data_IF_030228048748
#
_entry.id   IF_030228048748
#
_cell.length_a   1.000
_cell.length_b   1.000
_cell.length_c   1.000
_cell.angle_alpha   90.00
_cell.angle_beta   90.00
_cell.angle_gamma   90.00
#
_symmetry.space_group_name_H-M   'P 1'
#
loop_
_entity.id
_entity.type
_entity.pdbx_description
1 polymer ?
#
# COMPACT_ATOMS: atom_id res chain seq x y z
N UNK A 1 -9.06 14.72 -7.39
CA UNK A 1 -8.91 13.66 -7.79
C UNK A 1 -10.09 12.58 -7.76
N UNK A 2 -10.51 11.82 -9.02
CA UNK A 2 -12.03 11.75 -9.19
C UNK A 2 -11.70 10.06 -9.46
N UNK A 3 -10.90 9.60 -9.31
CA UNK A 3 -10.66 8.11 -9.09
C UNK A 3 -11.21 7.75 -7.80
N UNK A 4 -10.19 8.53 -7.38
CA UNK A 4 -9.87 7.68 -5.63
C UNK A 4 -11.14 8.02 -4.83
N UNK A 5 -12.34 8.94 -5.24
CA UNK A 5 -13.66 9.22 -4.73
C UNK A 5 -14.07 8.29 -5.18
N UNK A 6 -14.12 8.18 -6.59
CA UNK A 6 -15.06 7.24 -7.51
C UNK A 6 -14.65 5.47 -6.81
N UNK A 7 -13.88 4.91 -6.36
CA UNK A 7 -13.00 4.04 -6.03
C UNK A 7 -13.30 3.92 -4.59
N UNK A 8 -13.27 4.44 -3.68
CA UNK A 8 -14.05 4.91 -2.27
C UNK A 8 -15.28 4.51 -2.50
N UNK A 9 -15.98 5.03 -3.20
CA UNK A 9 -17.80 5.01 -3.00
C UNK A 9 -17.66 3.56 -3.53
N UNK A 10 -17.43 2.98 -4.51
CA UNK A 10 -17.53 1.84 -4.70
C UNK A 10 -16.80 0.59 -4.00
N UNK A 11 -15.90 0.47 -3.16
CA UNK A 11 -15.17 -0.39 -1.89
C UNK A 11 -16.47 -0.15 -0.49
N UNK A 12 -17.15 0.94 -0.51
CA UNK A 12 -17.54 0.77 0.67
C UNK A 12 -19.36 0.43 0.21
N UNK A 13 -19.70 0.65 -0.97
CA UNK A 13 -20.92 0.09 -1.45
C UNK A 13 -20.65 -1.84 -1.55
N UNK A 14 -19.50 -2.23 -1.45
CA UNK A 14 -19.43 -3.58 -1.60
C UNK A 14 -19.16 -4.05 0.25
N UNK A 15 -18.84 -3.21 0.79
CA UNK A 15 -18.62 -3.32 2.31
C UNK A 15 -20.01 -3.07 3.00
N UNK A 16 -20.61 -2.64 2.71
CA UNK A 16 -22.05 -2.48 2.90
C UNK A 16 -22.55 -4.18 3.14
N UNK A 17 -22.15 -4.68 1.75
CA UNK A 17 -22.82 -6.18 1.25
C UNK A 17 -22.05 -7.77 2.04
N UNK A 18 -20.76 -6.97 2.10
CA UNK A 18 -19.94 -8.27 2.54
C UNK A 18 -18.63 -7.50 3.02
N UNK A 19 -17.75 -7.76 4.14
CA UNK A 19 -15.98 -7.44 4.43
C UNK A 19 -15.41 -7.71 2.89
N UNK A 20 -15.03 -6.88 2.61
CA UNK A 20 -13.59 -6.29 1.58
C UNK A 20 -12.49 -6.68 1.70
N UNK A 21 -11.59 -7.48 0.94
CA UNK A 21 -10.45 -7.57 0.70
C UNK A 21 -9.85 -6.88 -0.71
N UNK A 22 -8.96 -5.71 -0.70
CA UNK A 22 -8.68 -5.04 -2.10
C UNK A 22 -7.39 -5.23 -2.46
N UNK A 23 -6.87 -5.77 -3.05
CA UNK A 23 -5.30 -5.65 -2.91
C UNK A 23 -4.88 -5.24 -4.90
N UNK A 24 -3.24 -5.26 -4.69
CA UNK A 24 -2.75 -4.66 -6.16
C UNK A 24 -2.15 -3.44 -5.77
N UNK A 25 -1.49 -2.94 -7.08
CA UNK A 25 -0.80 -1.77 -7.00
C UNK A 25 -1.47 -0.56 -6.93
N UNK A 26 -1.51 0.05 -5.42
CA UNK A 26 -2.20 1.49 -5.41
C UNK A 26 -1.48 2.77 -6.09
N UNK A 27 -0.80 2.63 -6.16
CA UNK A 27 0.34 3.76 -7.01
C UNK A 27 0.50 5.18 -5.92
N UNK A 28 0.70 4.62 -4.55
CA UNK A 28 0.89 5.76 -4.01
C UNK A 28 1.88 5.09 -2.40
N UNK A 29 2.70 5.70 -1.89
CA UNK A 29 3.36 5.57 -0.89
C UNK A 29 2.75 6.56 0.31
N UNK A 30 2.19 6.06 1.32
CA UNK A 30 1.23 6.35 2.05
C UNK A 30 1.99 7.26 3.10
N UNK A 31 3.03 6.96 3.15
CA UNK A 31 3.67 7.94 4.12
C UNK A 31 4.79 7.80 4.04
N UNK A 32 5.92 8.73 4.49
CA UNK A 32 7.16 8.99 4.54
C UNK A 32 8.46 7.88 4.75
N UNK A 33 7.75 6.93 5.39
CA UNK A 33 8.38 5.62 6.14
C UNK A 33 8.11 4.42 4.71
N UNK A 34 7.33 4.63 3.72
CA UNK A 34 6.84 3.91 2.66
C UNK A 34 7.32 4.08 1.72
N UNK A 35 8.77 4.98 1.64
CA UNK A 35 10.00 5.52 0.33
C UNK A 35 10.97 5.57 0.80
N UNK A 36 12.14 5.37 0.07
CA UNK A 36 13.29 5.86 0.41
C UNK A 36 13.80 7.07 0.65
N UNK A 37 13.19 8.09 -0.39
CA UNK A 37 13.84 9.63 -0.42
C UNK A 37 12.47 10.39 -0.49
N UNK A 38 11.67 10.47 0.53
CA UNK A 38 10.20 11.17 0.96
C UNK A 38 10.49 12.81 0.52
N UNK A 39 11.41 13.73 0.85
CA UNK A 39 11.65 15.06 1.04
C UNK A 39 12.41 15.52 -0.70
N UNK A 40 12.39 14.49 -1.32
CA UNK A 40 12.44 14.88 -2.65
C UNK A 40 11.53 14.64 -3.94
N UNK A 41 10.13 13.41 -3.40
CA UNK A 41 9.50 13.06 -4.03
C UNK A 41 7.89 13.70 -3.98
N UNK A 42 7.77 14.82 -2.80
CA UNK A 42 6.50 15.32 -2.55
C UNK A 42 5.81 15.75 -3.95
N UNK A 43 6.48 15.93 -5.08
CA UNK A 43 5.75 16.41 -6.22
C UNK A 43 5.54 15.25 -7.10
N UNK A 44 6.14 14.42 -7.38
CA UNK A 44 6.09 13.04 -7.94
C UNK A 44 4.94 12.55 -7.97
N UNK A 45 4.81 11.62 -8.74
CA UNK A 45 3.15 10.44 -8.91
C UNK A 45 4.14 9.43 -8.07
N UNK A 46 2.75 8.99 -7.40
CA UNK A 46 2.69 7.92 -6.13
C UNK A 46 3.28 8.30 -4.42
N UNK A 47 3.73 10.06 -4.60
CA UNK A 47 3.76 10.68 -2.54
C UNK A 47 3.34 11.63 -3.07
N UNK A 48 2.27 12.21 -4.17
CA UNK A 48 2.04 13.81 -3.88
C UNK A 48 1.01 13.61 -3.16
N UNK A 49 1.15 15.12 -2.19
CA UNK A 49 0.16 15.12 -0.89
C UNK A 49 -1.40 14.90 -1.36
N UNK A 50 -2.04 15.15 -2.59
CA UNK A 50 -3.35 14.84 -2.45
C UNK A 50 -3.43 13.41 -3.08
N UNK A 51 -2.33 12.23 -3.38
CA UNK A 51 -2.63 11.20 -3.56
C UNK A 51 -2.44 10.28 -2.06
N UNK A 52 -1.79 11.07 -1.33
CA UNK A 52 -1.35 10.92 0.21
C UNK A 52 -2.76 11.13 1.31
N UNK A 53 -3.33 12.19 1.18
CA UNK A 53 -4.59 12.24 1.29
C UNK A 53 -5.86 11.29 1.43
N UNK A 54 -5.66 10.85 -0.14
CA UNK A 54 -6.90 10.14 -0.98
C UNK A 54 -6.70 8.52 -0.51
N UNK A 55 -5.32 8.25 0.09
CA UNK A 55 -4.71 6.96 0.60
C UNK A 55 -5.87 7.38 2.07
N UNK A 56 -5.08 8.26 3.26
CA UNK A 56 -5.83 8.70 4.29
C UNK A 56 -7.30 8.32 4.45
N UNK A 57 -8.11 8.87 3.17
CA UNK A 57 -9.37 9.18 3.60
C UNK A 57 -9.88 7.71 3.53
N UNK A 58 -9.18 6.98 2.96
CA UNK A 58 -9.83 5.62 2.18
C UNK A 58 -9.68 4.86 3.59
N UNK A 59 -8.54 4.38 4.33
CA UNK A 59 -8.12 3.98 5.56
C UNK A 59 -9.31 4.41 6.56
N UNK A 60 -9.23 5.99 6.96
CA UNK A 60 -10.15 6.53 7.22
C UNK A 60 -11.67 6.40 7.31
N UNK A 61 -11.97 5.36 6.14
CA UNK A 61 -13.09 4.94 6.04
C UNK A 61 -13.33 3.75 6.05
N UNK A 62 -12.81 2.73 6.83
CA UNK A 62 -13.53 1.70 7.36
C UNK A 62 -12.00 0.39 6.90
N UNK A 63 -11.01 0.64 6.74
CA UNK A 63 -10.33 0.04 5.82
C UNK A 63 -8.98 0.05 6.83
N UNK A 64 -8.11 -1.06 6.44
CA UNK A 64 -6.96 -1.21 7.34
C UNK A 64 -5.74 -1.30 6.39
N UNK A 65 -4.49 -0.99 6.36
CA UNK A 65 -3.29 -1.52 6.00
C UNK A 65 -2.94 -2.35 7.01
N UNK A 66 -3.16 -3.84 5.81
CA UNK A 66 -2.60 -4.98 6.51
C UNK A 66 -0.89 -4.97 6.88
N UNK A 67 -0.14 -4.59 5.90
CA UNK A 67 1.46 -4.66 6.29
C UNK A 67 1.59 -3.60 7.48
N UNK A 68 1.08 -2.63 7.17
CA UNK A 68 1.10 -1.25 8.70
C UNK A 68 0.41 -1.97 9.70
N UNK A 69 -0.54 -2.92 10.09
CA UNK A 69 -1.00 -3.44 11.24
C UNK A 69 -0.18 -3.85 11.74
N UNK A 70 0.52 -5.03 11.33
CA UNK A 70 2.24 -6.02 11.84
C UNK A 70 3.10 -5.19 11.68
N UNK A 71 3.24 -4.36 10.78
CA UNK A 71 4.89 -3.71 11.08
C UNK A 71 4.45 -1.90 10.95
N UNK A 72 3.80 -1.27 11.92
CA UNK A 72 3.51 0.37 12.12
C UNK A 72 4.92 0.85 11.52
N UNK A 73 5.85 0.50 12.17
CA UNK A 73 7.31 0.93 12.27
C UNK A 73 8.26 0.41 11.49
N UNK A 74 8.21 -0.41 10.15
CA UNK A 74 9.33 -0.64 9.93
C UNK A 74 9.51 -0.03 8.52
N UNK A 75 10.55 0.11 8.64
CA UNK A 75 11.31 0.65 7.60
C UNK A 75 12.00 0.24 6.57
N UNK A 76 12.25 0.70 5.40
CA UNK A 76 13.00 0.15 4.18
C UNK A 76 12.69 -1.72 3.73
N UNK A 77 11.23 -1.83 3.81
CA UNK A 77 10.35 -2.36 3.55
C UNK A 77 9.38 -1.79 1.94
N UNK A 78 9.46 -2.44 0.97
CA UNK A 78 9.53 -1.62 -0.13
C UNK A 78 8.69 -3.00 -0.78
N UNK A 79 7.99 -2.28 -2.06
CA UNK A 79 7.27 -3.41 -3.29
C UNK A 79 7.58 -3.05 -4.85
N UNK A 80 8.10 -1.99 -4.73
CA UNK A 80 8.22 -1.21 -6.06
C UNK A 80 9.96 -1.09 -5.98
N UNK A 81 10.65 -0.90 -7.20
CA UNK A 81 12.22 -0.33 -7.33
C UNK A 81 12.43 -0.05 -8.99
N UNK A 82 12.37 1.15 -9.30
CA UNK A 82 13.07 1.52 -10.41
C UNK A 82 13.76 0.30 -11.02
N UNK A 83 14.02 0.53 -12.41
CA UNK A 83 14.99 -0.85 -13.18
C UNK A 83 16.21 0.15 -13.02
N UNK A 84 16.10 1.53 -12.87
CA UNK A 84 17.48 2.17 -13.25
C UNK A 84 18.12 2.24 -12.23
N UNK A 85 19.76 3.11 -12.20
CA UNK A 85 20.43 3.36 -11.14
C UNK A 85 20.58 1.99 -10.12
N UNK A 86 20.21 0.93 -10.29
CA UNK A 86 20.35 -0.55 -9.49
C UNK A 86 19.58 -0.18 -7.96
N UNK A 87 18.30 0.48 -8.52
CA UNK A 87 17.30 0.94 -7.40
C UNK A 87 17.26 -0.59 -6.34
N UNK A 88 16.82 -1.33 -6.96
CA UNK A 88 16.87 -2.63 -5.95
C UNK A 88 17.97 -3.05 -5.39
N UNK A 89 18.84 -3.18 -6.08
CA UNK A 89 20.32 -3.83 -4.70
C UNK A 89 20.58 -2.77 -4.05
N UNK A 90 20.38 -1.72 -4.09
CA UNK A 90 20.60 -0.40 -3.16
C UNK A 90 19.22 0.12 -2.39
N UNK A 91 18.15 -1.17 -2.43
CA UNK A 91 16.96 -0.37 -1.64
C UNK A 91 16.89 0.69 -1.20
N UNK A 92 16.46 1.61 -2.85
CA UNK A 92 16.29 3.13 -2.91
C UNK A 92 14.51 2.82 -3.69
N UNK A 93 13.52 2.29 -2.84
CA UNK A 93 12.57 1.21 -3.46
C UNK A 93 11.09 2.50 -2.66
N UNK A 94 9.91 1.90 -3.02
CA UNK A 94 8.46 2.41 -2.39
C UNK A 94 7.92 1.37 -2.02
N UNK A 95 7.08 1.56 -1.22
CA UNK A 95 5.36 0.44 -1.23
C UNK A 95 4.88 1.45 -1.63
N UNK A 96 4.24 0.67 -2.38
CA UNK A 96 3.44 0.93 -3.17
C UNK A 96 2.03 -0.27 -3.82
N UNK A 97 2.42 -1.58 -3.57
CA UNK A 97 1.62 -2.67 -3.34
C UNK A 97 0.78 -2.81 -2.26
N UNK A 98 -0.32 -2.93 -2.24
CA UNK A 98 -1.14 -3.04 -0.88
C UNK A 98 -2.28 -4.80 -0.78
N UNK A 99 -2.27 -4.99 0.54
CA UNK A 99 -3.71 -5.53 1.13
C UNK A 99 -4.33 -4.49 1.19
N UNK A 100 -5.30 -4.14 1.45
CA UNK A 100 -6.22 -3.01 2.44
C UNK A 100 -7.32 -3.90 2.28
N UNK A 101 -8.12 -3.55 4.02
CA UNK A 101 -9.25 -5.07 4.05
C UNK A 101 -10.09 -4.57 5.59
N UNK A 102 -11.27 -4.33 5.13
CA UNK A 102 -12.09 -4.01 6.07
C UNK A 102 -12.16 -4.10 7.50
N UNK A 103 -12.40 -3.33 8.19
CA UNK A 103 -11.94 -3.41 10.26
C UNK A 103 -12.91 -4.44 10.25
N UNK A 104 -14.14 -4.78 9.93
CA UNK A 104 -14.53 -5.91 10.52
C UNK A 104 -13.30 -7.59 10.19
N UNK A 105 -12.58 -7.33 9.42
CA UNK A 105 -11.87 -8.54 9.23
C UNK A 105 -10.63 -8.55 10.17
N UNK A 106 -10.22 -7.27 10.91
CA UNK A 106 -9.41 -7.26 11.77
C UNK A 106 -8.95 -8.68 12.31
N UNK A 107 -9.76 -9.00 13.26
CA UNK A 107 -9.80 -10.14 14.01
C UNK A 107 -9.00 -11.35 13.33
N UNK A 108 -9.36 -11.23 11.62
CA UNK A 108 -9.07 -12.81 10.82
C UNK A 108 -7.60 -12.40 10.82
N UNK A 109 -6.79 -11.48 10.45
CA UNK A 109 -5.66 -11.10 10.20
C UNK A 109 -4.48 -12.33 10.94
N UNK A 110 -4.05 -13.11 9.71
CA UNK A 110 -2.95 -13.88 10.80
C UNK A 110 -1.49 -12.94 10.28
N UNK A 111 -1.19 -12.88 8.71
CA UNK A 111 0.26 -11.90 8.64
C UNK A 111 -0.12 -11.31 7.43
N UNK A 112 0.48 -10.49 7.09
CA UNK A 112 0.79 -10.12 5.74
C UNK A 112 2.61 -10.09 5.58
N UNK A 113 2.71 -9.76 4.09
CA UNK A 113 4.52 -9.93 3.80
C UNK A 113 4.44 -9.35 2.58
N UNK A 114 5.96 -8.78 2.31
CA UNK A 114 6.68 -8.22 1.01
C UNK A 114 7.69 -8.88 0.81
N UNK A 115 7.54 -10.05 -0.23
CA UNK A 115 8.64 -11.00 -1.34
C UNK A 115 9.45 -10.21 -1.56
N UNK A 116 10.48 -9.36 -1.34
CA UNK A 116 11.45 -8.60 -1.83
C UNK A 116 12.87 -9.91 -2.20
N UNK A 117 12.64 -10.31 -1.61
CA UNK A 117 13.78 -11.79 -2.74
C UNK A 117 13.13 -12.08 -4.43
N UNK A 118 11.58 -12.13 -4.32
CA UNK A 118 11.21 -12.56 -5.83
C UNK A 118 11.58 -11.65 -6.59
N UNK A 119 12.25 -11.97 -7.43
CA UNK A 119 12.51 -11.28 -8.77
C UNK A 119 11.93 -11.79 -10.29
N UNK A 120 11.63 -10.68 -11.14
CA UNK A 120 10.69 -10.74 -12.45
C UNK A 120 9.96 -9.14 -12.92
N UNK A 121 9.85 -8.37 -12.17
CA UNK A 121 9.01 -7.28 -12.20
C UNK A 121 9.97 -6.68 -11.66
N UNK A 122 9.92 -5.22 -11.85
CA UNK A 122 10.22 -4.03 -10.78
C UNK A 122 9.48 -4.30 -9.69
N UNK A 123 8.41 -4.94 -9.68
CA UNK A 123 7.36 -5.04 -8.43
C UNK A 123 8.15 -6.44 -7.77
N UNK A 124 7.82 -6.64 -6.63
CA UNK A 124 7.51 -7.53 -5.94
C UNK A 124 6.58 -8.42 -5.54
N UNK A 125 6.46 -9.50 -5.08
CA UNK A 125 4.77 -9.80 -4.62
C UNK A 125 4.38 -9.85 -3.09
N UNK A 126 3.42 -9.25 -2.65
CA UNK A 126 2.40 -9.05 -1.42
C UNK A 126 2.03 -10.15 -1.21
N UNK A 127 2.03 -10.36 0.18
CA UNK A 127 0.38 -11.23 0.44
C UNK A 127 0.25 -11.05 1.66
N UNK A 128 -1.05 -11.74 2.18
CA UNK A 128 -1.65 -11.70 3.20
C UNK A 128 -2.67 -12.68 3.36
N UNK A 129 -2.59 -13.57 4.70
CA UNK A 129 -2.75 -14.63 5.28
C UNK A 129 -4.34 -13.97 6.04
N UNK A 130 -5.22 -14.98 6.02
CA UNK A 130 -6.73 -14.36 6.90
C UNK A 130 -6.97 -16.25 7.17
N UNK A 131 -7.11 -16.10 8.50
CA UNK A 131 -8.17 -17.33 9.22
C UNK A 131 -9.50 -17.25 8.67
#
# INVERSE_FOLDING_TARGET
MDWEDAFRAYLLSLDKKKPVVVCGDMNVAHKEIDLKNPSTNHQNAGFTDEEREKMTTLLGSGFIDTFRHFYPDAINRYSWWSYRFHAREKNVGWRIDYFLVSNRLASRLKSAEIHDDIMGSDHCPVSLVLE
#
